data_IF_965499502876
#
_entry.id   IF_965499502876
#
_cell.length_a   1.000
_cell.length_b   1.000
_cell.length_c   1.000
_cell.angle_alpha   90.00
_cell.angle_beta   90.00
_cell.angle_gamma   90.00
#
_symmetry.space_group_name_H-M   'P 1'
#
loop_
_entity.id
_entity.type
_entity.pdbx_description
1 polymer ?
#
# COMPACT_ATOMS: atom_id res chain seq x y z
N UNK A 1 -22.08 31.38 16.15
CA UNK A 1 -21.81 30.56 14.68
C UNK A 1 -22.21 28.83 15.66
N UNK A 2 -23.16 28.36 15.44
CA UNK A 2 -23.87 27.25 15.70
C UNK A 2 -22.90 26.65 14.80
N UNK A 3 -21.80 25.78 15.39
CA UNK A 3 -20.50 24.75 14.81
C UNK A 3 -21.00 23.59 14.37
N UNK A 4 -21.95 23.03 14.77
CA UNK A 4 -22.16 21.39 15.16
C UNK A 4 -23.72 21.33 16.10
N UNK A 5 -24.41 20.17 16.12
CA UNK A 5 -25.70 19.76 16.66
C UNK A 5 -25.01 19.63 18.50
N UNK A 6 -26.13 20.02 19.06
CA UNK A 6 -25.77 19.90 20.39
C UNK A 6 -25.88 18.37 20.75
N UNK A 7 -25.79 17.66 22.04
CA UNK A 7 -26.11 16.19 22.28
C UNK A 7 -27.48 16.09 22.86
N UNK A 8 -27.69 17.39 23.34
CA UNK A 8 -28.87 17.86 24.27
C UNK A 8 -29.94 18.23 23.12
N UNK A 9 -30.07 18.27 21.84
CA UNK A 9 -30.90 18.28 20.86
C UNK A 9 -30.90 17.44 19.94
N UNK A 10 -30.58 15.76 19.80
CA UNK A 10 -30.81 14.85 19.02
C UNK A 10 -32.20 14.30 19.65
N UNK A 11 -32.98 14.22 18.00
CA UNK A 11 -34.40 13.54 17.79
C UNK A 11 -35.12 14.60 17.88
N UNK A 12 -34.67 16.19 17.64
CA UNK A 12 -35.78 17.31 17.69
C UNK A 12 -35.70 17.81 16.40
N UNK A 13 -35.00 17.81 15.10
CA UNK A 13 -34.81 18.41 14.43
C UNK A 13 -33.83 19.24 14.06
N UNK A 14 -32.68 19.12 14.74
CA UNK A 14 -31.71 20.04 15.13
C UNK A 14 -30.65 20.47 13.98
N UNK A 15 -30.20 21.62 14.44
CA UNK A 15 -28.89 22.04 13.03
C UNK A 15 -27.98 21.07 12.40
N UNK A 16 -28.18 20.84 11.41
CA UNK A 16 -26.92 19.39 10.72
C UNK A 16 -27.34 17.96 11.70
N UNK A 17 -28.97 17.92 12.30
CA UNK A 17 -29.08 17.09 12.65
C UNK A 17 -28.76 15.42 11.82
N UNK A 18 -28.04 14.56 12.70
CA UNK A 18 -27.57 13.06 11.63
C UNK A 18 -27.18 12.24 12.98
N UNK A 19 -27.11 10.87 13.17
CA UNK A 19 -26.34 10.08 14.04
C UNK A 19 -25.49 9.69 12.77
N UNK A 20 -24.11 10.55 12.86
CA UNK A 20 -22.87 10.50 12.39
C UNK A 20 -21.97 9.04 12.57
N UNK A 21 -21.91 9.08 14.20
CA UNK A 21 -21.31 7.69 14.62
C UNK A 21 -21.60 6.73 14.26
N UNK A 22 -23.33 6.30 13.42
CA UNK A 22 -23.74 5.20 13.16
C UNK A 22 -24.05 5.11 10.98
N UNK A 23 -23.48 6.49 10.84
CA UNK A 23 -23.50 6.33 9.61
C UNK A 23 -21.95 6.04 8.89
N UNK A 24 -21.43 6.32 10.08
CA UNK A 24 -19.72 6.15 9.64
C UNK A 24 -19.11 5.49 10.30
N UNK A 25 -19.95 4.61 10.91
CA UNK A 25 -19.56 2.94 11.62
C UNK A 25 -19.21 1.97 10.56
N UNK A 26 -19.94 1.74 8.97
CA UNK A 26 -19.69 0.88 8.17
C UNK A 26 -18.46 1.29 7.66
N UNK A 27 -18.30 2.23 7.78
CA UNK A 27 -16.40 2.95 6.52
C UNK A 27 -15.49 3.08 7.62
N UNK A 28 -15.37 3.01 9.35
CA UNK A 28 -14.53 3.28 10.23
C UNK A 28 -13.99 1.49 10.87
N UNK A 29 -12.72 2.08 11.28
CA UNK A 29 -12.26 0.70 12.17
C UNK A 29 -12.96 1.02 13.55
N UNK A 30 -13.61 2.20 13.80
CA UNK A 30 -14.00 3.17 15.12
C UNK A 30 -14.38 4.27 15.23
N UNK A 31 -15.44 4.15 15.55
CA UNK A 31 -16.37 4.91 15.40
C UNK A 31 -17.19 5.53 16.58
N UNK A 32 -17.11 6.55 17.07
CA UNK A 32 -17.57 6.67 18.44
C UNK A 32 -17.76 8.64 19.38
N UNK A 33 -18.82 8.74 19.36
CA UNK A 33 -19.08 9.83 20.19
C UNK A 33 -18.57 9.96 22.09
N UNK A 34 -17.38 10.61 22.75
CA UNK A 34 -17.33 10.59 24.21
C UNK A 34 -18.50 10.75 25.00
N UNK A 35 -18.93 10.12 26.15
CA UNK A 35 -20.24 10.21 26.80
C UNK A 35 -20.00 11.51 27.73
N UNK A 36 -18.78 11.78 27.84
CA UNK A 36 -18.42 13.53 28.32
C UNK A 36 -17.21 14.10 27.72
N UNK A 37 -16.78 15.55 28.55
CA UNK A 37 -16.20 16.08 27.89
C UNK A 37 -14.88 15.34 28.56
N UNK A 38 -15.22 14.79 29.49
CA UNK A 38 -13.78 14.01 30.75
C UNK A 38 -12.91 12.90 29.88
N UNK A 39 -14.01 12.04 29.13
CA UNK A 39 -13.61 11.02 27.98
C UNK A 39 -13.03 11.21 26.49
N UNK A 40 -13.00 12.69 26.30
CA UNK A 40 -12.06 12.56 24.99
C UNK A 40 -10.75 12.55 25.43
N UNK A 41 -10.06 12.61 26.37
CA UNK A 41 -8.48 12.15 26.20
C UNK A 41 -8.42 10.46 25.64
N UNK A 42 -9.30 9.42 26.16
CA UNK A 42 -9.13 8.14 26.76
C UNK A 42 -9.85 7.79 25.19
N UNK A 43 -10.79 8.47 24.43
CA UNK A 43 -11.56 8.46 23.12
C UNK A 43 -10.73 8.93 21.91
N UNK A 44 -9.40 9.76 22.06
CA UNK A 44 -8.93 9.82 20.91
C UNK A 44 -7.33 9.18 21.15
N UNK A 45 -7.12 8.94 22.35
CA UNK A 45 -5.74 7.20 22.21
C UNK A 45 -6.36 6.37 22.11
N UNK A 46 -7.48 5.36 22.13
CA UNK A 46 -8.18 4.67 21.35
C UNK A 46 -8.29 4.87 19.93
N UNK A 47 -8.88 5.62 19.74
CA UNK A 47 -9.00 6.17 18.04
C UNK A 47 -7.69 6.49 17.22
N UNK A 48 -6.53 6.78 17.72
CA UNK A 48 -5.39 6.77 17.03
C UNK A 48 -4.61 4.64 17.26
N UNK A 49 -4.55 4.25 18.64
CA UNK A 49 -4.19 3.10 18.65
C UNK A 49 -5.24 2.03 17.46
N UNK A 50 -6.70 2.32 17.70
CA UNK A 50 -7.46 1.62 16.43
C UNK A 50 -7.40 2.02 14.63
N UNK A 51 -6.89 2.94 14.68
CA UNK A 51 -6.38 3.77 13.11
C UNK A 51 -5.16 3.21 12.81
N UNK A 52 -3.98 2.90 13.80
CA UNK A 52 -2.82 2.16 13.30
C UNK A 52 -2.00 0.79 13.44
N UNK A 53 -3.34 0.09 14.46
CA UNK A 53 -3.03 -1.06 15.02
C UNK A 53 -3.64 -2.22 13.96
N UNK A 54 -2.82 -3.51 13.96
CA UNK A 54 -3.45 -4.31 13.11
C UNK A 54 -2.92 -3.85 11.38
N UNK A 55 -4.56 -4.15 10.94
CA UNK A 55 -4.85 -3.32 9.73
C UNK A 55 -5.04 -2.12 10.01
N UNK A 56 -4.45 -1.18 9.21
CA UNK A 56 -4.31 0.30 8.71
C UNK A 56 -6.08 0.79 8.94
N UNK A 57 -6.78 1.71 9.00
CA UNK A 57 -7.69 2.25 8.86
C UNK A 57 -8.11 3.45 9.61
N UNK A 58 -9.21 4.62 8.82
CA UNK A 58 -9.59 5.05 9.29
C UNK A 58 -10.85 5.25 10.59
N UNK A 59 -10.62 5.89 11.36
CA UNK A 59 -11.57 6.27 12.67
C UNK A 59 -12.25 7.43 12.32
N UNK A 60 -13.78 7.58 12.85
CA UNK A 60 -14.19 8.33 13.20
C UNK A 60 -14.50 8.79 14.48
N UNK A 61 -14.68 10.64 15.32
CA UNK A 61 -14.82 10.59 16.13
C UNK A 61 -15.59 11.80 16.10
N UNK A 62 -16.73 11.85 16.46
CA UNK A 62 -18.14 13.01 17.21
C UNK A 62 -17.70 13.57 17.95
N UNK A 63 -18.14 14.67 18.00
CA UNK A 63 -17.22 15.86 18.91
C UNK A 63 -18.96 16.80 19.16
N UNK A 64 -19.70 16.37 19.96
CA UNK A 64 -20.87 17.60 19.89
C UNK A 64 -20.39 19.15 20.37
N UNK A 65 -21.44 19.83 19.85
CA UNK A 65 -20.93 21.44 19.37
C UNK A 65 -21.02 21.76 21.38
N UNK A 66 -21.76 21.44 22.31
CA UNK A 66 -21.52 21.86 23.49
C UNK A 66 -20.46 21.46 24.01
N UNK A 67 -19.58 20.68 23.53
CA UNK A 67 -18.42 19.69 24.51
C UNK A 67 -17.31 20.84 23.81
N UNK A 68 -17.45 20.86 22.32
CA UNK A 68 -16.49 22.24 21.70
C UNK A 68 -16.43 23.57 22.89
N UNK A 69 -17.40 24.00 22.42
CA UNK A 69 -18.13 25.32 23.64
C UNK A 69 -17.62 25.05 24.76
N UNK A 70 -17.10 23.91 25.64
CA UNK A 70 -17.42 23.59 26.77
C UNK A 70 -16.26 24.28 27.87
N UNK A 71 -16.33 24.89 28.85
CA UNK A 71 -15.35 25.39 29.14
C UNK A 71 -14.49 24.66 30.43
N UNK A 72 -12.98 24.61 30.38
CA UNK A 72 -12.59 23.46 31.61
C UNK A 72 -11.11 24.34 32.18
N UNK A 73 -10.83 24.05 33.37
CA UNK A 73 -9.70 24.87 33.94
C UNK A 73 -8.45 24.26 33.21
N UNK A 74 -7.18 25.85 33.29
CA UNK A 74 -6.18 25.70 32.69
C UNK A 74 -5.44 24.00 33.81
N UNK A 75 -5.43 24.16 34.65
CA UNK A 75 -4.94 23.23 35.59
C UNK A 75 -5.79 22.04 35.29
N UNK A 76 -6.88 22.19 34.98
CA UNK A 76 -7.26 20.49 34.18
C UNK A 76 -6.92 20.05 33.46
N UNK A 77 -6.39 21.17 32.04
CA UNK A 77 -6.13 20.74 30.95
C UNK A 77 -4.72 20.54 31.29
N UNK A 78 -3.66 21.22 31.74
CA UNK A 78 -2.13 21.01 32.37
C UNK A 78 -2.22 19.37 33.08
N UNK A 79 -2.67 18.90 34.00
CA UNK A 79 -3.03 17.65 34.65
C UNK A 79 -3.26 16.48 33.42
N UNK A 80 -4.27 16.52 32.25
CA UNK A 80 -4.23 16.12 31.66
C UNK A 80 -3.07 15.43 30.48
N UNK A 81 -2.58 16.53 29.87
CA UNK A 81 -1.60 16.94 29.21
C UNK A 81 -0.01 16.19 30.16
N UNK A 82 0.06 15.90 31.35
CA UNK A 82 1.15 15.50 32.26
C UNK A 82 1.04 14.08 32.30
N UNK A 83 -0.50 13.53 32.40
CA UNK A 83 -0.66 12.19 32.48
C UNK A 83 -1.04 11.67 31.16
N UNK A 84 -0.89 12.50 30.14
CA UNK A 84 -1.01 11.67 28.77
C UNK A 84 0.27 11.16 28.19
N UNK A 85 0.32 9.65 28.16
CA UNK A 85 1.18 9.07 26.93
C UNK A 85 1.16 9.05 25.95
N UNK A 86 2.49 9.69 24.90
CA UNK A 86 2.26 9.34 23.21
C UNK A 86 1.82 8.09 23.01
N UNK A 87 0.93 7.67 22.20
CA UNK A 87 0.50 6.67 21.50
C UNK A 87 1.77 6.12 21.29
N UNK A 88 1.52 4.68 21.86
CA UNK A 88 2.94 4.17 21.28
C UNK A 88 2.83 3.63 19.85
N UNK A 89 4.01 3.43 19.37
CA UNK A 89 3.80 2.39 17.97
C UNK A 89 3.31 0.82 18.05
N UNK A 90 2.71 0.78 17.22
CA UNK A 90 1.91 -0.47 16.52
C UNK A 90 2.88 -1.82 17.59
N UNK A 91 2.38 -2.98 18.10
CA UNK A 91 3.25 -4.06 18.26
C UNK A 91 3.51 -4.87 17.06
N UNK A 92 5.10 -5.08 17.08
CA UNK A 92 5.63 -5.89 15.78
C UNK A 92 5.10 -6.99 16.67
N UNK A 93 4.67 -7.81 15.81
CA UNK A 93 4.10 -9.33 15.30
C UNK A 93 4.90 -10.15 14.54
N UNK A 94 5.14 -11.39 14.69
CA UNK A 94 6.41 -12.71 14.31
C UNK A 94 5.09 -13.45 13.66
N UNK A 95 5.68 -14.57 12.66
CA UNK A 95 4.90 -15.13 12.36
C UNK A 95 5.45 -16.57 12.93
N UNK A 96 4.19 -17.44 13.39
CA UNK A 96 4.73 -19.43 13.52
C UNK A 96 5.86 -19.65 12.87
N UNK A 97 6.77 -19.94 13.58
CA UNK A 97 7.57 -20.77 12.90
C UNK A 97 7.51 -22.16 12.33
N UNK A 98 6.72 -22.82 12.41
CA UNK A 98 6.40 -24.21 11.01
C UNK A 98 5.30 -22.81 10.32
N UNK A 99 5.02 -22.35 10.16
CA UNK A 99 4.55 -21.68 9.28
C UNK A 99 5.85 -21.16 8.39
N UNK A 100 6.18 -20.70 8.76
CA UNK A 100 8.03 -20.14 8.23
C UNK A 100 8.49 -21.24 7.78
N UNK A 101 9.00 -21.88 8.42
CA UNK A 101 9.19 -23.44 7.75
C UNK A 101 8.99 -24.36 6.52
N UNK A 102 7.73 -24.52 6.04
CA UNK A 102 6.44 -24.75 5.51
C UNK A 102 6.95 -23.32 4.20
N UNK A 103 6.96 -21.96 4.42
CA UNK A 103 6.86 -21.08 3.10
C UNK A 103 8.38 -21.49 2.69
N UNK A 104 9.32 -21.78 3.30
CA UNK A 104 10.94 -22.09 2.56
C UNK A 104 11.03 -23.19 2.05
N UNK A 105 9.96 -24.37 2.53
CA UNK A 105 10.04 -25.69 2.10
C UNK A 105 9.25 -25.37 0.46
N UNK A 106 8.53 -24.58 0.11
CA UNK A 106 7.18 -24.10 -0.85
C UNK A 106 8.62 -23.68 -1.90
N UNK A 107 8.73 -22.61 -1.26
CA UNK A 107 9.79 -21.87 -2.40
C UNK A 107 11.06 -22.86 -2.44
N UNK A 108 11.75 -23.39 -1.79
CA UNK A 108 12.61 -24.69 -2.22
C UNK A 108 12.33 -25.31 -3.77
N UNK A 109 11.13 -25.49 -3.56
CA UNK A 109 10.52 -26.25 -4.12
C UNK A 109 10.03 -25.92 -5.99
N UNK A 110 10.10 -24.69 -5.29
CA UNK A 110 9.43 -23.74 -6.64
C UNK A 110 10.68 -23.82 -7.52
N UNK A 111 10.41 -24.30 -9.12
CA UNK A 111 10.74 -23.33 -10.21
C UNK A 111 10.79 -22.59 -10.45
N UNK A 112 9.55 -21.85 -10.75
CA UNK A 112 9.13 -20.84 -10.96
C UNK A 112 8.87 -19.79 -10.15
N UNK A 113 9.46 -19.57 -9.11
CA UNK A 113 8.57 -18.54 -8.02
C UNK A 113 8.77 -17.07 -8.38
N UNK A 114 7.85 -15.93 -7.72
CA UNK A 114 7.83 -14.66 -7.70
C UNK A 114 7.30 -14.21 -6.61
N UNK A 115 7.72 -13.06 -6.19
CA UNK A 115 7.70 -12.52 -5.01
C UNK A 115 6.64 -11.06 -5.83
N UNK A 116 4.94 -10.60 -5.28
CA UNK A 116 4.23 -9.90 -5.23
C UNK A 116 4.46 -8.74 -4.22
N UNK A 117 5.00 -7.56 -4.12
CA UNK A 117 4.73 -6.51 -3.42
C UNK A 117 4.36 -5.48 -3.27
N UNK A 118 3.09 -5.98 -2.40
CA UNK A 118 1.74 -4.84 -2.14
C UNK A 118 2.03 -3.47 -1.25
N UNK A 119 1.31 -2.78 -1.48
CA UNK A 119 1.25 -1.11 -0.61
C UNK A 119 1.14 -1.46 0.49
N UNK A 120 1.09 -2.47 1.21
CA UNK A 120 1.43 -3.19 2.54
C UNK A 120 2.33 -3.13 3.00
N UNK A 121 3.15 -3.31 1.96
CA UNK A 121 4.97 -3.87 2.35
C UNK A 121 5.34 -2.62 2.47
N UNK A 122 5.14 -1.31 1.46
CA UNK A 122 5.29 -0.57 1.63
C UNK A 122 4.91 0.73 2.57
N UNK A 123 3.43 0.41 3.32
CA UNK A 123 3.47 1.17 4.40
C UNK A 123 4.04 0.54 5.89
N UNK A 124 4.71 -0.73 5.54
CA UNK A 124 4.90 -1.19 6.70
C UNK A 124 6.35 -0.79 6.74
N UNK A 125 6.91 -0.22 5.89
CA UNK A 125 8.43 0.27 5.36
C UNK A 125 9.40 -0.64 5.26
N UNK A 126 9.14 -1.94 4.09
CA UNK A 126 9.91 -2.95 4.51
C UNK A 126 10.81 -3.20 3.46
N UNK A 127 11.49 -1.59 2.96
CA UNK A 127 12.15 -1.73 1.59
C UNK A 127 13.57 -2.44 2.15
N UNK A 128 14.25 -2.49 2.65
CA UNK A 128 15.72 -3.06 3.14
C UNK A 128 15.60 -4.78 3.39
N UNK A 129 14.43 -5.04 3.75
CA UNK A 129 14.24 -6.68 4.23
C UNK A 129 13.30 -7.21 2.73
N UNK A 130 12.93 -6.12 1.92
CA UNK A 130 12.50 -6.95 0.32
C UNK A 130 13.67 -7.02 -0.03
N UNK A 131 14.26 -6.12 -0.08
CA UNK A 131 15.80 -6.20 -0.66
C UNK A 131 16.63 -6.73 -0.96
N UNK A 132 16.81 -7.28 0.53
CA UNK A 132 17.84 -8.29 0.55
C UNK A 132 16.77 -9.57 0.68
N UNK A 133 16.06 -10.01 0.87
CA UNK A 133 14.91 -10.89 -0.09
C UNK A 133 15.33 -11.34 -1.24
N UNK A 134 14.51 -10.38 -1.82
CA UNK A 134 15.00 -11.19 -3.49
C UNK A 134 16.58 -10.81 -4.28
N UNK A 135 17.61 -10.13 -3.50
CA UNK A 135 18.84 -10.46 -3.47
C UNK A 135 19.75 -11.82 -3.59
N UNK A 136 19.16 -11.87 -2.10
CA UNK A 136 19.68 -13.21 -1.44
C UNK A 136 18.74 -14.37 -2.41
N UNK A 137 17.40 -14.32 -2.57
CA UNK A 137 16.94 -15.62 -3.10
C UNK A 137 16.90 -15.57 -4.86
N UNK A 138 17.59 -14.32 -4.93
CA UNK A 138 17.56 -14.11 -6.61
C UNK A 138 15.65 -14.47 -7.37
N UNK A 139 14.94 -14.28 -6.64
CA UNK A 139 13.13 -14.04 -6.77
C UNK A 139 13.12 -13.05 -7.71
N UNK A 140 12.51 -13.16 -9.19
CA UNK A 140 11.55 -11.60 -9.48
C UNK A 140 10.98 -11.35 -8.61
N UNK A 141 10.21 -9.79 -8.66
CA UNK A 141 9.18 -9.19 -8.00
C UNK A 141 8.84 -8.51 -8.87
N UNK A 142 7.40 -8.33 -8.58
CA UNK A 142 6.40 -7.59 -9.29
C UNK A 142 5.45 -6.80 -8.39
N UNK A 143 6.04 -5.61 -8.63
CA UNK A 143 4.69 -4.50 -7.47
C UNK A 143 4.20 -4.18 -7.89
N UNK A 144 3.26 -4.43 -7.12
CA UNK A 144 1.55 -3.65 -7.06
C UNK A 144 1.44 -2.20 -7.47
N UNK A 145 0.35 -1.36 -8.09
CA UNK A 145 0.89 -0.07 -8.49
C UNK A 145 0.98 0.89 -7.47
N UNK A 146 0.94 0.64 -6.11
CA UNK A 146 1.65 1.74 -4.79
C UNK A 146 2.39 0.77 -4.39
N UNK A 147 2.69 -0.46 -4.49
CA UNK A 147 4.13 -1.44 -3.94
C UNK A 147 5.34 -0.88 -5.08
N UNK A 148 5.03 -0.14 -6.28
CA UNK A 148 6.41 0.51 -7.05
C UNK A 148 6.73 1.42 -6.02
N UNK A 149 8.35 1.46 -6.62
CA UNK A 149 9.50 2.00 -5.50
C UNK A 149 9.86 1.56 -4.12
N UNK A 150 8.95 0.62 -3.97
CA UNK A 150 9.80 -0.26 -2.34
C UNK A 150 11.02 -0.79 -2.81
N UNK A 151 11.33 -1.08 -4.12
CA UNK A 151 12.30 -1.59 -4.32
C UNK A 151 11.97 -0.73 -5.62
N UNK A 152 13.50 -0.23 -6.20
CA UNK A 152 13.57 0.92 -7.24
C UNK A 152 12.91 -0.27 -9.17
N UNK A 153 11.84 0.67 -9.42
CA UNK A 153 11.19 -0.20 -10.30
C UNK A 153 12.20 -0.33 -11.62
N UNK A 154 13.08 0.07 -11.73
CA UNK A 154 14.37 0.04 -12.75
C UNK A 154 15.39 -1.38 -11.92
N UNK A 155 14.55 -2.30 -11.14
CA UNK A 155 15.71 -3.09 -10.31
C UNK A 155 16.32 -4.52 -11.82
N UNK A 156 17.06 -4.85 -11.77
CA UNK A 156 17.48 -6.25 -12.32
C UNK A 156 16.22 -7.28 -12.34
N UNK A 157 15.67 -7.57 -10.69
CA UNK A 157 14.70 -8.28 -10.59
C UNK A 157 13.28 -7.89 -11.07
N UNK A 158 12.73 -6.82 -11.25
CA UNK A 158 11.70 -6.35 -11.04
C UNK A 158 10.74 -6.56 -12.41
N UNK A 159 9.59 -7.52 -12.44
CA UNK A 159 8.97 -8.22 -13.60
C UNK A 159 7.69 -7.29 -13.94
N UNK A 160 7.82 -5.92 -13.56
CA UNK A 160 6.80 -4.71 -13.64
C UNK A 160 5.84 -5.04 -15.43
N UNK A 161 7.46 -4.93 -16.04
CA UNK A 161 6.66 -4.94 -17.30
C UNK A 161 6.62 -6.53 -18.32
N UNK A 162 7.10 -6.97 -17.79
CA UNK A 162 6.39 -8.13 -17.84
C UNK A 162 5.54 -9.06 -17.09
N UNK A 163 4.71 -8.34 -16.44
CA UNK A 163 3.35 -8.87 -15.20
C UNK A 163 2.86 -9.90 -15.97
N UNK A 164 2.34 -9.85 -16.75
CA UNK A 164 1.00 -10.92 -17.21
C UNK A 164 1.61 -12.41 -17.66
N UNK A 165 3.47 -12.11 -18.28
CA UNK A 165 3.85 -13.80 -18.18
C UNK A 165 4.29 -14.14 -16.97
N UNK A 166 4.96 -13.33 -16.21
CA UNK A 166 4.90 -13.18 -14.75
C UNK A 166 3.96 -14.22 -14.12
N UNK A 167 3.05 -13.89 -14.02
CA UNK A 167 1.77 -14.68 -12.90
C UNK A 167 0.96 -15.69 -13.46
N UNK A 168 1.51 -15.64 -14.99
CA UNK A 168 0.66 -16.91 -15.85
C UNK A 168 1.70 -18.06 -15.68
N UNK A 169 3.18 -18.15 -15.81
CA UNK A 169 4.01 -18.87 -15.34
C UNK A 169 4.20 -19.54 -13.60
N UNK A 170 4.28 -18.49 -13.10
CA UNK A 170 4.79 -18.68 -11.63
C UNK A 170 4.12 -19.99 -11.37
N UNK A 171 5.08 -20.78 -10.52
CA UNK A 171 4.27 -22.07 -9.63
C UNK A 171 3.81 -21.62 -8.15
N UNK A 172 4.92 -21.39 -7.43
CA UNK A 172 5.15 -20.57 -6.27
C UNK A 172 4.95 -18.83 -5.81
N UNK A 173 3.88 -18.15 -5.30
CA UNK A 173 3.94 -16.63 -5.58
C UNK A 173 3.83 -16.43 -4.01
N UNK A 174 4.63 -15.53 -3.17
CA UNK A 174 5.06 -15.07 -2.34
C UNK A 174 4.78 -13.70 -2.39
N UNK A 175 3.15 -13.47 -1.94
CA UNK A 175 2.49 -12.15 -1.57
C UNK A 175 2.88 -11.32 0.02
N UNK A 176 3.67 -10.35 -0.50
CA UNK A 176 3.92 -9.54 0.98
C UNK A 176 2.84 -7.83 1.08
N UNK A 177 2.23 -8.08 1.80
CA UNK A 177 1.08 -7.12 2.34
C UNK A 177 0.39 -6.94 0.85
N UNK A 178 -0.29 -7.66 0.23
CA UNK A 178 -0.42 -8.03 -1.11
C UNK A 178 -1.73 -9.04 -1.06
N UNK A 179 -3.25 -8.07 -1.39
CA UNK A 179 -4.49 -9.45 -1.22
C UNK A 179 -4.83 -9.80 -2.83
N UNK A 180 -5.56 -11.07 -2.86
CA UNK A 180 -5.64 -11.49 -4.21
C UNK A 180 -6.80 -10.84 -4.46
N UNK A 181 -7.06 -9.92 -4.68
CA UNK A 181 -8.87 -9.38 -5.09
C UNK A 181 -8.18 -9.04 -6.72
N UNK A 182 -9.19 -8.19 -7.10
CA UNK A 182 -9.43 -7.81 -8.68
C UNK A 182 -8.62 -7.49 -9.34
N UNK A 183 -7.13 -6.98 -8.72
CA UNK A 183 -6.34 -6.25 -8.69
C UNK A 183 -5.37 -7.01 -9.62
N UNK A 184 -5.21 -8.19 -8.77
CA UNK A 184 -4.72 -9.32 -8.76
C UNK A 184 -5.63 -10.69 -9.20
N UNK A 185 -6.71 -10.04 -9.77
CA UNK A 185 -7.50 -10.92 -10.48
C UNK A 185 -8.07 -12.60 -9.70
N UNK A 186 -8.11 -12.15 -8.60
CA UNK A 186 -8.64 -13.02 -7.48
C UNK A 186 -7.58 -14.32 -7.50
N UNK A 187 -6.42 -14.35 -7.70
CA UNK A 187 -5.14 -15.12 -7.58
C UNK A 187 -5.99 -16.19 -8.79
N UNK A 188 -6.71 -15.55 -9.51
CA UNK A 188 -7.21 -17.41 -10.34
C UNK A 188 -7.10 -17.47 -11.88
N UNK A 189 -7.24 -18.70 -12.63
CA UNK A 189 -7.22 -18.70 -14.13
C UNK A 189 -8.39 -18.33 -14.14
N UNK A 190 -7.93 -17.51 -15.84
CA UNK A 190 -6.68 -17.82 -16.53
C UNK A 190 -5.52 -17.04 -16.55
N UNK A 191 -5.63 -15.82 -15.64
CA UNK A 191 -4.33 -14.92 -15.61
C UNK A 191 -3.46 -15.46 -14.56
N UNK A 192 -3.85 -16.36 -13.86
CA UNK A 192 -2.62 -17.10 -12.96
C UNK A 192 -2.83 -18.45 -13.48
N UNK A 193 -1.55 -19.24 -13.53
CA UNK A 193 -1.43 -20.95 -13.13
C UNK A 193 -2.25 -21.79 -12.58
N UNK A 194 -3.46 -22.30 -12.92
CA UNK A 194 -4.12 -23.38 -12.47
C UNK A 194 -3.41 -24.21 -11.08
N UNK A 195 -2.23 -24.55 -11.14
CA UNK A 195 -1.89 -25.24 -10.06
C UNK A 195 -0.79 -24.05 -9.25
N UNK A 196 -0.91 -22.77 -9.13
CA UNK A 196 -0.17 -21.81 -8.34
C UNK A 196 -0.35 -22.22 -6.66
N UNK A 197 0.63 -21.79 -6.40
CA UNK A 197 0.72 -21.84 -4.75
C UNK A 197 1.07 -20.52 -4.30
N UNK A 198 0.36 -20.35 -2.98
CA UNK A 198 0.47 -19.19 -2.28
C UNK A 198 0.82 -18.92 -1.16
N UNK A 199 1.50 -18.13 -1.40
CA UNK A 199 2.37 -17.91 0.70
C UNK A 199 2.04 -16.46 0.00
N UNK A 200 1.00 -15.83 1.92
CA UNK A 200 0.70 -14.89 1.86
C UNK A 200 1.04 -14.32 3.53
N UNK A 201 1.79 -12.95 3.24
CA UNK A 201 2.38 -12.67 4.13
C UNK A 201 1.69 -11.01 4.91
N UNK A 202 0.47 -11.47 5.60
CA UNK A 202 -0.09 -9.99 6.09
C UNK A 202 -0.47 -10.28 7.20
N UNK A 203 -0.95 -8.88 8.11
CA UNK A 203 -0.77 -8.29 9.18
C UNK A 203 -2.31 -9.17 9.92
N UNK A 204 -3.41 -9.24 9.03
CA UNK A 204 -4.89 -9.38 8.80
C UNK A 204 -5.02 -10.98 8.96
N UNK A 205 -5.35 -11.84 10.14
CA UNK A 205 -5.40 -13.02 9.96
C UNK A 205 -6.38 -13.57 8.69
N UNK A 206 -7.53 -12.73 8.89
CA UNK A 206 -8.85 -12.77 8.13
C UNK A 206 -8.42 -12.99 6.46
N UNK A 207 -7.60 -11.96 6.03
CA UNK A 207 -7.55 -12.09 4.78
C UNK A 207 -6.53 -13.56 3.88
N UNK A 208 -6.41 -14.25 4.77
CA UNK A 208 -5.95 -15.68 4.29
C UNK A 208 -7.65 -16.36 3.88
N UNK A 209 -8.37 -16.22 4.25
CA UNK A 209 -9.64 -16.39 4.16
C UNK A 209 -10.32 -16.02 2.27
N UNK A 210 -10.70 -16.69 1.68
CA UNK A 210 -11.16 -16.66 0.28
C UNK A 210 -11.58 -17.73 -0.46
N UNK A 211 -11.72 -17.41 -1.82
CA UNK A 211 -12.04 -18.18 -2.89
C UNK A 211 -10.43 -19.00 -3.39
N UNK A 212 -9.34 -17.88 -3.09
CA UNK A 212 -8.06 -18.80 -3.26
C UNK A 212 -7.84 -18.71 -1.72
N UNK A 213 -7.09 -19.80 -1.25
CA UNK A 213 -6.70 -20.05 0.09
C UNK A 213 -5.37 -20.13 -0.15
N UNK A 214 -4.18 -19.46 0.22
CA UNK A 214 -2.69 -19.47 0.25
C UNK A 214 -2.59 -20.90 1.25
N UNK A 215 -1.40 -21.48 0.54
CA UNK A 215 -1.01 -23.00 0.98
C UNK A 215 -0.24 -22.79 2.43
N UNK A 216 -0.08 -21.75 2.64
CA UNK A 216 0.69 -21.13 4.09
C UNK A 216 0.69 -19.67 4.51
N UNK A 217 0.15 -19.29 4.99
CA UNK A 217 0.00 -17.54 5.70
C UNK A 217 0.85 -17.63 6.81
N UNK A 218 1.51 -16.47 6.82
CA UNK A 218 2.35 -15.73 7.68
C UNK A 218 1.81 -14.28 8.13
N UNK A 219 0.84 -15.02 9.12
CA UNK A 219 0.53 -13.96 9.88
C UNK A 219 1.70 -13.03 10.43
N UNK A 220 1.58 -11.69 10.58
CA UNK A 220 2.87 -11.27 10.92
C UNK A 220 3.35 -9.72 10.57
N UNK A 221 4.30 -9.01 11.48
CA UNK A 221 4.75 -7.70 10.67
C UNK A 221 5.23 -7.82 9.52
N UNK A 222 5.35 -7.48 8.55
CA UNK A 222 6.13 -7.75 7.14
C UNK A 222 6.98 -7.66 6.85
N UNK A 223 8.01 -6.62 7.34
CA UNK A 223 9.32 -6.65 7.70
C UNK A 223 9.94 -7.80 8.89
N UNK A 224 9.66 -8.20 9.72
CA UNK A 224 9.63 -9.21 10.83
C UNK A 224 9.79 -10.57 10.22
N UNK A 225 7.65 -10.48 9.66
CA UNK A 225 8.07 -12.37 8.72
C UNK A 225 9.25 -12.12 8.10
N UNK A 226 9.75 -11.47 6.97
CA UNK A 226 10.57 -11.22 6.30
C UNK A 226 12.10 -11.85 6.73
N UNK A 227 12.66 -10.98 7.97
CA UNK A 227 13.40 -11.31 8.77
C UNK A 227 13.53 -12.72 9.44
N UNK A 228 12.32 -13.13 10.04
CA UNK A 228 12.33 -14.66 10.23
C UNK A 228 12.75 -15.67 8.78
N UNK A 229 12.22 -15.25 7.40
CA UNK A 229 12.63 -16.16 6.39
C UNK A 229 14.19 -15.63 6.11
N UNK A 230 14.73 -14.57 6.28
CA UNK A 230 16.18 -13.92 5.86
C UNK A 230 16.99 -14.96 6.77
N UNK A 231 16.67 -15.09 7.51
CA UNK A 231 17.50 -15.82 8.92
C UNK A 231 17.23 -17.41 9.19
N UNK A 232 16.38 -18.10 8.14
CA UNK A 232 16.29 -19.51 8.38
C UNK A 232 17.18 -19.96 7.47
N UNK A 233 17.83 -21.15 7.77
CA UNK A 233 19.33 -21.73 7.60
C UNK A 233 19.16 -22.53 5.85
N UNK A 234 17.92 -22.90 5.85
CA UNK A 234 17.19 -23.62 4.35
C UNK A 234 16.72 -22.79 3.61
N UNK A 235 16.66 -21.35 3.45
CA UNK A 235 16.08 -20.34 2.09
C UNK A 235 16.86 -20.18 1.24
N UNK A 236 16.51 -21.06 0.18
CA UNK A 236 16.82 -21.95 -1.19
C UNK A 236 17.27 -20.00 -2.25
N UNK A 237 18.31 -20.17 -2.80
CA UNK A 237 18.58 -19.07 -3.94
C UNK A 237 18.79 -20.20 -4.87
N UNK A 238 17.42 -19.11 -6.11
CA UNK A 238 17.36 -19.58 -7.47
C UNK A 238 18.43 -19.37 -8.37
N UNK A 239 18.56 -20.38 -9.07
CA UNK A 239 19.62 -19.38 -10.05
C UNK A 239 18.68 -18.83 -11.41
N UNK A 240 19.61 -17.54 -11.48
CA UNK A 240 19.30 -16.25 -12.46
C UNK A 240 19.20 -16.83 -13.99
N UNK A 241 19.94 -18.09 -14.35
CA UNK A 241 19.81 -18.94 -15.61
C UNK A 241 18.90 -19.66 -15.63
N UNK A 242 18.09 -19.85 -14.82
CA UNK A 242 16.57 -20.50 -15.15
C UNK A 242 15.84 -20.35 -16.37
N UNK A 243 15.13 -20.90 -16.99
CA UNK A 243 14.43 -20.52 -18.22
C UNK A 243 13.93 -19.74 -17.34
N UNK A 244 12.85 -19.51 -17.02
CA UNK A 244 11.45 -18.57 -16.20
C UNK A 244 12.51 -16.77 -16.15
N UNK A 245 13.36 -17.22 -15.00
CA UNK A 245 14.16 -16.21 -15.18
C UNK A 245 14.75 -15.04 -16.22
N UNK A 246 15.27 -15.87 -17.04
CA UNK A 246 15.57 -15.21 -18.17
C UNK A 246 14.73 -14.72 -19.29
N UNK A 247 13.37 -15.97 -18.87
CA UNK A 247 12.28 -15.73 -20.14
C UNK A 247 11.52 -14.14 -19.72
N UNK A 248 11.62 -13.74 -18.52
CA UNK A 248 11.01 -12.84 -17.73
C UNK A 248 11.48 -11.94 -18.17
N UNK A 249 13.19 -11.70 -18.10
CA UNK A 249 13.84 -11.20 -18.13
C UNK A 249 14.12 -10.26 -19.59
N UNK A 250 14.19 -11.16 -20.67
CA UNK A 250 14.04 -10.64 -22.07
C UNK A 250 12.86 -10.17 -22.30
N UNK A 251 11.64 -10.41 -21.34
CA UNK A 251 10.52 -10.29 -22.30
C UNK A 251 9.93 -8.85 -21.63
N UNK A 252 10.69 -8.34 -20.29
CA UNK A 252 11.40 -6.87 -19.50
C UNK A 252 11.65 -5.96 -20.95
N UNK A 253 12.80 -6.44 -21.40
CA UNK A 253 13.69 -5.68 -22.06
C UNK A 253 12.85 -5.76 -23.71
N UNK A 254 12.29 -6.53 -23.89
CA UNK A 254 11.41 -6.40 -25.31
C UNK A 254 10.47 -5.15 -24.96
N UNK A 255 9.66 -5.58 -24.01
CA UNK A 255 8.48 -4.83 -23.98
C UNK A 255 8.82 -3.10 -22.88
N UNK A 256 10.02 -2.93 -22.61
CA UNK A 256 10.75 -1.52 -22.50
C UNK A 256 11.05 -0.52 -23.55
N UNK A 257 11.85 -1.86 -24.63
CA UNK A 257 12.20 -1.34 -25.89
C UNK A 257 10.72 -0.80 -26.72
N UNK A 258 9.59 -1.52 -26.63
CA UNK A 258 8.74 -1.19 -27.14
C UNK A 258 7.26 0.00 -26.59
N UNK A 259 7.64 -0.06 -25.29
CA UNK A 259 7.35 1.44 -24.57
C UNK A 259 8.02 2.47 -24.91
N UNK A 260 9.38 2.71 -25.06
CA UNK A 260 10.22 3.55 -25.99
C UNK A 260 9.95 3.73 -27.28
N UNK A 261 10.01 2.44 -28.16
CA UNK A 261 9.62 3.34 -29.92
C UNK A 261 8.36 3.50 -30.02
N UNK A 262 7.25 3.23 -28.83
CA UNK A 262 5.60 3.87 -28.72
C UNK A 262 5.93 5.49 -28.39
N UNK A 263 7.02 5.65 -27.14
CA UNK A 263 6.49 6.93 -26.59
C UNK A 263 7.74 8.14 -28.03
N UNK A 264 8.47 7.75 -28.43
CA UNK A 264 9.48 7.93 -29.27
C UNK A 264 8.94 8.66 -30.80
N UNK A 265 7.95 7.92 -31.16
CA UNK A 265 7.01 8.08 -32.60
C UNK A 265 7.28 9.06 -33.05
N UNK A 266 8.00 9.27 -34.11
CA UNK A 266 8.13 10.99 -34.83
C UNK A 266 7.17 11.50 -35.18
N UNK A 267 5.84 11.03 -34.88
CA UNK A 267 4.42 11.87 -35.35
C UNK A 267 3.99 12.96 -33.56
N UNK A 268 4.55 13.93 -33.50
CA UNK A 268 3.97 14.98 -32.97
C UNK A 268 3.11 15.03 -33.55
N UNK A 269 2.02 14.19 -34.19
CA UNK A 269 0.96 14.75 -34.97
C UNK A 269 -0.13 14.69 -33.67
N UNK A 270 -0.44 15.86 -33.72
CA UNK A 270 -1.85 16.65 -32.67
C UNK A 270 -2.80 15.93 -33.26
N UNK A 271 -3.60 15.29 -32.56
CA UNK A 271 -3.40 15.06 -31.30
C UNK A 271 -2.25 14.04 -30.88
N UNK A 272 -2.14 14.29 -29.90
CA UNK A 272 -0.95 13.28 -29.15
C UNK A 272 -1.66 12.18 -28.77
N UNK A 273 -0.48 10.85 -28.46
CA UNK A 273 -1.21 9.96 -27.63
C UNK A 273 -0.86 9.55 -26.05
N UNK A 274 -1.41 8.80 -25.52
CA UNK A 274 -0.75 8.80 -24.24
C UNK A 274 0.42 8.42 -23.85
N UNK A 275 1.12 7.55 -24.67
CA UNK A 275 2.25 7.22 -24.95
C UNK A 275 3.56 8.44 -25.17
N UNK A 276 3.19 9.10 -26.40
CA UNK A 276 4.08 10.10 -26.65
C UNK A 276 3.69 11.12 -25.60
N UNK A 277 2.83 11.62 -25.10
CA UNK A 277 2.60 12.65 -23.91
C UNK A 277 3.66 12.49 -22.59
N UNK A 278 3.01 10.98 -21.98
CA UNK A 278 3.65 10.53 -21.16
C UNK A 278 5.11 10.01 -21.09
N UNK A 279 6.05 9.62 -22.24
CA UNK A 279 7.10 9.90 -22.69
C UNK A 279 8.01 11.18 -22.66
N UNK A 280 7.59 12.17 -23.12
CA UNK A 280 7.90 14.26 -23.13
C UNK A 280 7.38 14.58 -21.59
N UNK A 281 6.94 14.29 -21.10
CA UNK A 281 6.87 14.30 -19.21
C UNK A 281 8.17 13.50 -18.73
N UNK A 282 8.15 12.21 -19.22
CA UNK A 282 8.77 11.15 -18.06
C UNK A 282 10.73 11.73 -18.02
N UNK A 283 10.86 12.15 -19.63
CA UNK A 283 12.26 12.55 -19.75
C UNK A 283 12.60 13.98 -19.55
N UNK A 284 11.73 14.82 -18.70
CA UNK A 284 11.84 16.12 -17.67
C UNK A 284 11.53 15.87 -16.42
N UNK A 285 10.97 14.65 -15.72
CA UNK A 285 11.19 14.71 -14.40
C UNK A 285 12.74 13.97 -14.10
N UNK A 286 12.81 14.50 -12.88
CA UNK A 286 13.92 13.85 -11.98
C UNK A 286 13.79 12.61 -12.26
N UNK A 287 14.64 11.56 -11.41
CA UNK A 287 14.24 9.80 -11.19
C UNK A 287 14.31 9.85 -9.72
N UNK A 288 13.98 10.86 -8.96
CA UNK A 288 14.02 11.05 -7.56
C UNK A 288 13.50 11.89 -7.17
N UNK A 289 12.92 11.96 -5.81
CA UNK A 289 12.40 13.42 -5.39
C UNK A 289 10.93 13.53 -6.09
N UNK A 290 9.82 13.13 -6.84
CA UNK A 290 8.64 12.77 -7.10
C UNK A 290 8.09 12.19 -6.65
N UNK A 291 6.81 12.95 -7.07
CA UNK A 291 5.42 11.94 -5.76
C UNK A 291 4.56 12.34 -7.14
N UNK A 292 4.44 10.71 -7.58
CA UNK A 292 3.44 10.57 -9.02
C UNK A 292 1.80 10.41 -7.80
N UNK A 293 1.34 11.15 -8.48
CA UNK A 293 -0.48 11.25 -8.46
C UNK A 293 -1.22 10.95 -9.44
N UNK A 294 -1.67 10.11 -10.08
CA UNK A 294 -2.43 9.20 -10.93
C UNK A 294 -3.87 8.71 -10.34
N UNK A 295 -4.57 9.32 -11.36
CA UNK A 295 -6.37 8.68 -11.81
C UNK A 295 -6.84 8.75 -12.98
N UNK A 296 -8.02 8.30 -13.17
CA UNK A 296 -8.46 8.20 -14.32
C UNK A 296 -8.54 6.45 -14.75
N UNK A 297 -8.22 6.15 -15.90
CA UNK A 297 -8.49 4.58 -17.10
C UNK A 297 -7.13 4.63 -17.22
N UNK A 298 -7.57 5.05 -18.87
CA UNK A 298 -6.06 4.99 -19.67
C UNK A 298 -4.93 5.74 -18.98
N UNK A 299 -5.24 6.89 -18.70
CA UNK A 299 -4.54 7.56 -17.91
C UNK A 299 -3.46 7.04 -17.24
N UNK A 300 -4.57 6.17 -16.21
CA UNK A 300 -3.70 5.54 -14.98
C UNK A 300 -3.13 4.44 -15.35
N UNK A 301 -3.91 3.53 -16.08
CA UNK A 301 -3.47 2.10 -16.34
C UNK A 301 -1.80 2.71 -17.62
N UNK A 302 -1.73 3.58 -18.39
CA UNK A 302 -0.90 3.71 -19.52
C UNK A 302 0.51 4.56 -18.97
N UNK A 303 0.30 5.51 -17.49
CA UNK A 303 1.06 5.86 -16.82
C UNK A 303 1.60 4.76 -15.92
N UNK A 304 1.35 3.64 -15.39
CA UNK A 304 2.01 2.85 -14.46
C UNK A 304 2.91 2.04 -14.95
N UNK A 305 3.08 1.78 -16.77
CA UNK A 305 3.91 1.61 -17.25
C UNK A 305 5.00 2.16 -18.22
N UNK A 306 4.26 3.99 -18.00
CA UNK A 306 5.33 4.47 -18.61
C UNK A 306 6.02 5.37 -17.38
N UNK A 307 5.52 5.14 -16.59
CA UNK A 307 6.53 6.15 -15.22
C UNK A 307 7.26 4.67 -14.28
N UNK A 308 8.25 4.87 -14.22
CA UNK A 308 9.33 4.06 -13.28
C UNK A 308 9.43 4.75 -11.85
N UNK A 309 9.25 4.13 -10.57
CA UNK A 309 9.31 4.93 -9.57
C UNK A 309 10.73 4.44 -8.71
N UNK A 310 11.43 5.33 -8.39
CA UNK A 310 12.49 4.97 -7.69
C UNK A 310 12.54 4.90 -5.96
N UNK A 311 11.65 5.75 -5.51
CA UNK A 311 11.30 5.86 -4.19
C UNK A 311 10.11 5.34 -3.43
N UNK A 312 10.20 4.45 -2.33
CA UNK A 312 9.19 3.91 -1.69
C UNK A 312 7.76 4.84 -1.33
N UNK A 313 6.84 4.83 -1.32
CA UNK A 313 5.51 5.62 -0.84
C UNK A 313 5.13 6.72 -1.86
N UNK A 314 6.31 6.76 -3.08
CA UNK A 314 6.31 8.44 -4.43
C UNK A 314 5.27 7.93 -5.27
N UNK A 315 4.40 6.67 -5.29
CA UNK A 315 3.19 6.89 -5.97
C UNK A 315 1.99 6.39 -5.24
N UNK A 316 1.25 6.95 -5.72
CA UNK A 316 -0.38 7.22 -5.09
C UNK A 316 -1.20 7.29 -6.16
N UNK A 317 -2.17 6.47 -6.42
CA UNK A 317 -3.60 6.20 -7.53
C UNK A 317 -5.00 6.07 -6.32
N UNK A 318 -5.65 5.80 -7.31
CA UNK A 318 -7.45 5.16 -6.86
C UNK A 318 -7.20 4.23 -6.08
N UNK A 319 -6.11 3.43 -6.07
CA UNK A 319 -6.10 2.40 -5.22
C UNK A 319 -7.41 1.42 -5.49
N UNK A 320 -7.65 0.45 -4.34
CA UNK A 320 -8.42 -0.36 -3.82
C UNK A 320 -9.48 -0.38 -4.74
N UNK A 321 -10.22 1.36 -4.45
CA UNK A 321 -12.06 1.08 -5.01
C UNK A 321 -11.47 1.52 -6.36
N UNK A 322 -10.40 2.12 -7.20
CA UNK A 322 -10.84 3.17 -8.12
C UNK A 322 -11.20 4.26 -8.21
N UNK A 323 -11.03 4.99 -6.95
CA UNK A 323 -11.95 6.02 -6.72
C UNK A 323 -11.35 7.34 -7.58
N UNK A 324 -12.27 8.11 -8.26
CA UNK A 324 -11.67 9.15 -9.04
C UNK A 324 -12.03 10.28 -8.37
N UNK A 325 -11.45 11.54 -8.31
CA UNK A 325 -11.11 12.87 -7.00
C UNK A 325 -10.45 12.79 -6.26
N UNK A 326 -9.43 11.61 -5.90
CA UNK A 326 -8.54 11.71 -5.28
C UNK A 326 -7.49 12.44 -5.19
N UNK A 327 -7.19 13.21 -6.72
CA UNK A 327 -5.81 13.40 -7.21
C UNK A 327 -5.39 14.68 -6.37
N UNK A 328 -6.36 15.95 -6.36
CA UNK A 328 -5.66 17.08 -5.48
C UNK A 328 -5.42 17.06 -4.46
N UNK A 329 -6.22 15.70 -3.49
CA UNK A 329 -6.05 15.83 -2.35
C UNK A 329 -4.64 14.83 -1.95
N UNK A 330 -4.65 14.09 -2.35
CA UNK A 330 -2.84 13.43 -3.02
C UNK A 330 -1.92 14.30 -2.61
N UNK A 331 -2.15 15.07 -4.03
CA UNK A 331 -1.16 16.19 -4.15
C UNK A 331 -0.93 16.90 -3.23
N UNK A 332 -2.04 17.67 -2.39
CA UNK A 332 -1.77 18.78 -1.20
C UNK A 332 -0.95 17.89 -0.15
N UNK A 333 -1.67 16.77 0.30
CA UNK A 333 -0.91 15.52 0.93
C UNK A 333 0.68 15.46 0.68
N UNK A 334 0.63 14.77 -0.67
CA UNK A 334 2.00 14.58 -0.80
C UNK A 334 2.69 15.81 -0.68
N UNK A 335 2.69 16.90 -1.20
CA UNK A 335 3.45 18.50 -0.90
C UNK A 335 3.84 18.69 0.49
N UNK A 336 3.02 18.37 1.26
CA UNK A 336 3.24 18.93 2.09
C UNK A 336 4.06 18.08 2.97
N UNK A 337 4.35 16.51 3.13
CA UNK A 337 4.90 15.65 3.71
C UNK A 337 6.29 15.10 3.52
N UNK A 338 6.11 15.15 1.65
CA UNK A 338 7.89 15.42 1.19
C UNK A 338 8.44 17.00 1.30
N UNK A 339 7.48 17.81 1.45
CA UNK A 339 8.58 18.86 1.72
C UNK A 339 8.63 19.73 0.42
N UNK A 340 7.77 19.45 -0.70
CA UNK A 340 7.94 20.15 -2.03
C UNK A 340 7.00 21.26 -2.49
N UNK A 341 6.04 21.69 -1.27
CA UNK A 341 5.63 22.94 -1.52
C UNK A 341 6.62 24.29 -0.62
N UNK A 342 7.41 24.08 0.11
CA UNK A 342 7.88 25.34 1.09
C UNK A 342 9.17 25.29 -0.16
N UNK A 343 9.42 24.90 -1.32
CA UNK A 343 10.79 25.42 -2.44
C UNK A 343 10.09 26.05 -3.34
N UNK A 344 8.84 27.17 -3.08
CA UNK A 344 8.24 28.36 -3.55
C UNK A 344 8.52 29.38 -3.56
N UNK A 345 10.08 29.67 -2.82
CA UNK A 345 10.31 31.14 -2.49
C UNK A 345 11.57 31.27 -2.67
N UNK A 346 12.18 30.90 -4.25
CA UNK A 346 13.22 31.81 -4.69
C UNK A 346 13.55 31.76 -6.13
N UNK A 347 12.70 32.37 -6.81
CA UNK A 347 12.77 33.30 -7.86
C UNK A 347 12.32 34.61 -8.25
#
# INVERSE_FOLDING_TARGET
MRMTTSGLQQGMGAFQELDQVEVCRPFTKYAVRPSSISQIPFVLEKAFRSSIYGRPGACYIDLPGDYIQSHISNARVAAILASSLPVADPPISLSDPNSIASAVELLRGASRPLVIVGKGASYSRAEKEVLQFVERTNIPFLPTPMGKGLVPDTHPLCVAAARSKAIAEADVVLLLGARLNWILHFGSSPRFNNAVKFIQADIHPEESSGRVVPVVSLIGHIPAVLSQLLTHPDLPTHPPTSVYAQGLHQKVVDNLRKTEQLGTQKRLGMPMTYQTAFWEIKRQLPSTGVVYVSEGANTMDIARTMFDVAEPRCRVDSGTFATMGVGMGFAIAGGLIFGLLEKGSAV
#
